data_IF_757131314350
#
_entry.id   IF_757131314350
#
_cell.length_a   1.000
_cell.length_b   1.000
_cell.length_c   1.000
_cell.angle_alpha   90.00
_cell.angle_beta   90.00
_cell.angle_gamma   90.00
#
_symmetry.space_group_name_H-M   'P 1'
#
loop_
_entity.id
_entity.type
_entity.pdbx_description
1 polymer ?
#
# COMPACT_ATOMS: atom_id res chain seq x y z
N UNK A 1 0.82 23.93 17.05
CA UNK A 1 1.42 22.76 16.43
C UNK A 1 1.03 22.55 14.75
N UNK A 2 2.38 23.10 14.23
CA UNK A 2 1.54 23.19 12.55
C UNK A 2 1.99 21.47 11.88
N UNK A 3 0.76 21.35 11.16
CA UNK A 3 0.99 19.94 10.49
C UNK A 3 2.15 19.33 9.80
N UNK A 4 2.89 18.44 10.45
CA UNK A 4 3.75 17.73 9.78
C UNK A 4 4.02 17.63 8.60
N UNK A 5 4.19 18.64 7.86
CA UNK A 5 4.71 18.36 6.09
C UNK A 5 5.53 16.90 5.54
N UNK A 6 4.61 15.80 5.43
CA UNK A 6 5.99 14.87 5.21
C UNK A 6 5.18 14.58 3.14
N UNK A 7 6.66 14.50 2.64
CA UNK A 7 6.66 15.14 1.49
C UNK A 7 6.06 13.46 0.93
N UNK A 8 5.39 12.28 1.99
CA UNK A 8 5.33 11.52 1.28
C UNK A 8 3.19 11.07 0.73
N UNK A 9 3.16 10.90 -0.31
CA UNK A 9 1.87 10.48 -1.05
C UNK A 9 0.85 10.17 0.13
N UNK A 10 -0.11 10.36 0.32
CA UNK A 10 -1.82 9.03 0.56
C UNK A 10 -1.67 8.32 -0.37
N UNK A 11 -2.54 7.25 0.00
CA UNK A 11 -3.01 6.03 -0.48
C UNK A 11 -3.93 6.74 -1.85
N UNK A 12 -4.06 7.62 -2.24
CA UNK A 12 -5.40 8.07 -3.10
C UNK A 12 -4.66 8.97 -3.91
N UNK A 13 -3.23 9.86 -3.63
CA UNK A 13 -2.63 10.41 -3.95
C UNK A 13 -1.75 9.65 -5.40
N UNK A 14 -1.28 8.26 -4.69
CA UNK A 14 -0.51 7.11 -5.17
C UNK A 14 -1.70 6.55 -5.92
N UNK A 15 -2.97 6.70 -6.03
CA UNK A 15 -3.62 6.16 -7.12
C UNK A 15 -3.93 7.15 -8.00
N UNK A 16 -4.40 8.53 -7.77
CA UNK A 16 -4.34 9.60 -8.80
C UNK A 16 -3.10 9.77 -9.61
N UNK A 17 -1.62 9.28 -8.95
CA UNK A 17 -0.84 9.88 -9.62
C UNK A 17 -0.46 8.44 -10.87
N UNK A 18 -0.42 7.31 -10.37
CA UNK A 18 -0.74 6.14 -11.35
C UNK A 18 -1.70 5.98 -12.31
N UNK A 19 -2.62 6.23 -11.74
CA UNK A 19 -4.08 5.95 -12.95
C UNK A 19 -4.15 7.20 -13.82
N UNK A 20 -3.92 8.35 -13.35
CA UNK A 20 -4.38 9.63 -14.78
C UNK A 20 -2.92 10.47 -14.77
N UNK A 21 -1.98 10.74 -13.87
CA UNK A 21 -1.21 11.75 -14.71
C UNK A 21 0.03 10.78 -14.63
N UNK A 22 0.35 9.72 -14.46
CA UNK A 22 1.52 9.03 -15.02
C UNK A 22 1.07 8.96 -16.93
N UNK A 23 -0.38 8.28 -16.71
CA UNK A 23 -0.92 8.09 -18.25
C UNK A 23 -0.70 9.76 -19.23
N UNK A 24 -1.26 10.60 -18.49
CA UNK A 24 -1.37 11.75 -19.31
C UNK A 24 -0.38 12.18 -19.53
N UNK A 25 0.98 11.98 -18.61
CA UNK A 25 2.77 12.51 -18.87
C UNK A 25 3.12 12.16 -19.91
N UNK A 26 2.42 10.55 -20.21
CA UNK A 26 3.23 10.04 -21.34
C UNK A 26 2.58 10.34 -22.55
N UNK A 27 0.98 10.30 -22.18
CA UNK A 27 0.84 10.57 -23.69
C UNK A 27 0.99 12.06 -24.25
N UNK A 28 1.23 12.99 -23.26
CA UNK A 28 1.83 14.94 -23.56
C UNK A 28 3.42 14.35 -23.78
N UNK A 29 3.94 13.83 -23.79
CA UNK A 29 5.48 13.51 -24.01
C UNK A 29 5.34 13.04 -25.93
N UNK A 30 4.54 11.98 -26.23
CA UNK A 30 4.03 11.95 -27.42
C UNK A 30 3.48 12.78 -28.03
N UNK A 31 2.46 13.24 -27.69
CA UNK A 31 1.98 14.84 -28.32
C UNK A 31 3.25 15.79 -28.57
N UNK A 32 4.13 16.36 -27.68
CA UNK A 32 5.49 17.13 -27.87
C UNK A 32 6.24 16.33 -29.24
N UNK A 33 6.14 15.50 -29.56
CA UNK A 33 7.19 14.69 -30.19
C UNK A 33 6.28 14.82 -31.22
N UNK A 34 5.26 14.71 -31.58
CA UNK A 34 4.49 15.08 -32.70
C UNK A 34 4.25 16.51 -33.38
N UNK A 35 4.51 17.82 -32.44
CA UNK A 35 3.81 18.50 -32.30
C UNK A 35 5.79 19.25 -33.58
N UNK A 36 6.45 18.85 -32.82
CA UNK A 36 7.80 19.16 -33.47
C UNK A 36 8.02 18.38 -35.17
N UNK A 37 7.21 17.21 -35.16
CA UNK A 37 7.20 16.77 -37.16
C UNK A 37 7.01 17.53 -38.00
N UNK A 38 6.20 18.47 -37.63
CA UNK A 38 5.84 19.69 -38.75
C UNK A 38 6.32 20.74 -38.73
N UNK A 39 7.38 21.08 -37.92
CA UNK A 39 8.22 22.15 -37.83
C UNK A 39 9.80 22.21 -38.73
N UNK A 40 10.55 21.11 -38.31
CA UNK A 40 11.94 20.60 -38.76
C UNK A 40 12.59 19.58 -39.21
N UNK A 41 11.88 18.57 -40.97
CA UNK A 41 13.05 17.53 -40.87
C UNK A 41 14.60 17.88 -40.54
N UNK A 42 15.17 16.69 -39.84
CA UNK A 42 16.39 17.28 -39.45
C UNK A 42 16.67 17.59 -37.98
N UNK A 43 16.45 16.67 -37.34
CA UNK A 43 16.97 17.13 -35.69
C UNK A 43 16.73 15.53 -35.15
N UNK A 44 17.96 14.79 -34.93
CA UNK A 44 18.52 13.58 -34.84
C UNK A 44 18.75 13.86 -33.40
N UNK A 45 17.96 13.68 -32.51
CA UNK A 45 17.35 13.45 -31.08
C UNK A 45 16.29 12.63 -31.24
N UNK A 46 16.38 11.15 -30.34
CA UNK A 46 15.47 10.76 -30.01
C UNK A 46 15.41 9.54 -29.75
N UNK A 47 15.36 8.66 -28.70
CA UNK A 47 14.88 7.46 -29.04
C UNK A 47 13.98 6.83 -30.03
N UNK A 48 14.48 5.80 -30.76
CA UNK A 48 14.18 5.47 -32.28
C UNK A 48 12.26 6.04 -32.44
N UNK A 49 11.59 6.25 -33.19
CA UNK A 49 10.00 6.77 -33.23
C UNK A 49 9.48 5.37 -32.66
N UNK A 50 10.17 4.26 -33.57
CA UNK A 50 9.70 2.96 -33.34
C UNK A 50 9.29 2.11 -32.01
N UNK A 51 10.86 2.73 -31.01
CA UNK A 51 10.96 2.33 -29.96
C UNK A 51 9.78 3.04 -29.40
N UNK A 52 9.53 4.29 -29.29
CA UNK A 52 9.00 5.06 -28.55
C UNK A 52 7.18 4.35 -28.89
N UNK A 53 6.95 3.89 -29.99
CA UNK A 53 5.90 3.25 -30.08
C UNK A 53 5.60 2.09 -29.13
N UNK A 54 6.43 1.46 -29.39
CA UNK A 54 6.57 0.34 -29.12
C UNK A 54 6.58 0.11 -27.02
N UNK A 55 7.04 1.45 -26.78
CA UNK A 55 6.97 1.24 -25.22
C UNK A 55 5.10 1.63 -25.07
N UNK A 56 5.01 2.86 -25.61
CA UNK A 56 3.55 3.00 -25.00
C UNK A 56 2.32 1.78 -25.32
N UNK A 57 2.82 0.75 -26.69
CA UNK A 57 1.80 0.22 -26.76
C UNK A 57 1.82 -0.98 -25.78
N UNK A 58 3.06 -1.08 -24.97
CA UNK A 58 3.83 -1.71 -23.93
C UNK A 58 3.07 -1.64 -22.72
N UNK A 59 2.51 0.12 -22.75
CA UNK A 59 2.45 0.65 -21.39
C UNK A 59 0.50 0.52 -21.26
N UNK A 60 0.31 0.85 -22.62
CA UNK A 60 -1.41 0.38 -22.66
C UNK A 60 -1.93 -0.84 -22.31
N UNK A 61 -0.78 -2.78 -23.04
CA UNK A 61 -0.93 -3.43 -22.26
C UNK A 61 -1.26 -3.63 -20.95
N UNK A 62 -0.55 -3.10 -20.09
CA UNK A 62 -0.24 -3.27 -18.87
C UNK A 62 -1.27 -2.49 -18.11
N UNK A 63 -2.16 -1.21 -18.77
CA UNK A 63 -2.97 -0.51 -18.44
C UNK A 63 -4.30 -0.92 -18.26
N UNK A 64 -4.38 -1.83 -19.65
CA UNK A 64 -5.39 -2.51 -20.03
C UNK A 64 -5.75 -3.83 -18.93
N UNK A 65 -4.57 -4.64 -18.85
CA UNK A 65 -4.50 -5.67 -17.92
C UNK A 65 -5.17 -5.20 -16.48
N UNK A 66 -4.38 -4.29 -15.86
CA UNK A 66 -4.87 -3.58 -14.65
C UNK A 66 -6.47 -3.11 -14.48
N UNK A 67 -7.15 -2.36 -15.26
CA UNK A 67 -8.62 -1.73 -15.79
C UNK A 67 -9.15 -3.40 -15.33
N UNK A 68 -8.85 -4.64 -16.10
CA UNK A 68 -9.45 -5.83 -16.12
C UNK A 68 -9.75 -6.33 -14.47
N UNK A 69 -8.61 -6.52 -13.95
CA UNK A 69 -8.17 -6.84 -12.60
C UNK A 69 -8.61 -6.61 -11.95
N UNK A 70 -8.53 -5.15 -11.75
CA UNK A 70 -9.43 -4.15 -10.91
C UNK A 70 -11.12 -4.26 -11.03
N UNK A 71 -11.66 -4.41 -12.10
CA UNK A 71 -13.04 -5.26 -11.98
C UNK A 71 -13.30 -5.76 -11.09
N UNK A 72 -14.70 -5.24 -10.62
CA UNK A 72 -15.80 -5.91 -9.62
C UNK A 72 -16.66 -7.52 -9.96
N UNK A 73 -16.47 -7.79 -11.20
CA UNK A 73 -16.89 -8.98 -12.02
C UNK A 73 -15.77 -9.52 -13.34
N UNK A 74 -15.38 -10.68 -13.35
CA UNK A 74 -14.62 -11.03 -14.87
C UNK A 74 -15.53 -12.19 -15.32
N UNK A 75 -15.73 -11.44 -16.65
CA UNK A 75 -16.35 -12.70 -17.60
C UNK A 75 -15.16 -13.71 -18.10
N UNK A 76 -15.31 -14.32 -18.19
CA UNK A 76 -14.26 -15.39 -19.44
C UNK A 76 -13.56 -14.96 -21.04
N UNK A 77 -14.37 -13.66 -21.49
CA UNK A 77 -14.01 -12.68 -22.15
C UNK A 77 -12.95 -11.63 -21.61
N UNK A 78 -12.92 -11.22 -20.85
CA UNK A 78 -11.95 -10.49 -19.81
C UNK A 78 -10.78 -11.34 -19.22
N UNK A 79 -10.71 -12.37 -18.85
CA UNK A 79 -10.05 -13.94 -18.65
C UNK A 79 -8.66 -13.86 -19.59
N UNK A 80 -9.46 -13.63 -20.72
CA UNK A 80 -9.03 -14.18 -21.78
C UNK A 80 -8.05 -12.99 -22.85
N UNK A 81 -8.88 -11.75 -22.87
CA UNK A 81 -8.00 -10.56 -22.60
C UNK A 81 -7.20 -10.18 -21.53
N UNK A 82 -7.27 -10.56 -20.44
CA UNK A 82 -6.21 -10.55 -19.46
C UNK A 82 -4.57 -11.02 -20.08
N UNK A 83 -5.08 -12.47 -20.39
CA UNK A 83 -4.23 -13.46 -20.73
C UNK A 83 -3.14 -13.03 -21.62
N UNK A 84 -4.15 -12.16 -23.00
CA UNK A 84 -3.71 -11.57 -23.92
C UNK A 84 -2.39 -10.38 -23.51
N UNK A 85 -3.00 -9.64 -23.01
CA UNK A 85 -2.45 -8.28 -22.55
C UNK A 85 -1.35 -8.52 -21.55
N UNK A 86 -1.10 -9.32 -20.62
CA UNK A 86 -0.20 -9.32 -20.06
C UNK A 86 1.14 -10.36 -21.51
N UNK A 87 0.51 -11.08 -21.47
CA UNK A 87 1.27 -12.23 -22.66
C UNK A 87 2.20 -10.76 -23.50
N UNK A 88 1.56 -9.75 -24.01
CA UNK A 88 1.88 -8.85 -25.29
C UNK A 88 2.76 -7.78 -24.10
N UNK A 89 2.25 -7.68 -23.02
CA UNK A 89 3.41 -6.78 -22.37
C UNK A 89 4.72 -7.81 -21.82
N UNK A 90 4.80 -8.58 -21.83
CA UNK A 90 5.89 -9.51 -21.55
C UNK A 90 7.14 -9.59 -22.63
N UNK A 91 6.33 -9.86 -23.91
CA UNK A 91 6.69 -10.06 -25.49
C UNK A 91 7.76 -8.46 -25.40
N UNK A 92 6.98 -7.51 -25.66
CA UNK A 92 7.03 -6.49 -25.99
C UNK A 92 8.53 -6.07 -24.72
N UNK A 93 8.53 -6.06 -23.71
CA UNK A 93 9.23 -5.75 -22.53
C UNK A 93 11.08 -7.02 -22.60
N UNK A 94 10.52 -7.77 -23.26
CA UNK A 94 11.60 -8.32 -23.85
C UNK A 94 12.53 -8.20 -25.02
N UNK A 95 11.50 -7.42 -26.08
CA UNK A 95 12.10 -6.86 -26.90
C UNK A 95 12.45 -5.39 -26.71
N UNK A 96 11.72 -4.89 -25.70
CA UNK A 96 12.62 -3.34 -25.62
C UNK A 96 13.98 -3.41 -24.50
N UNK A 97 13.69 -4.53 -23.71
CA UNK A 97 14.74 -4.57 -22.84
C UNK A 97 15.59 -5.93 -22.73
N UNK A 98 16.22 -6.52 -23.88
CA UNK A 98 16.63 -7.52 -24.28
C UNK A 98 17.49 -8.15 -23.04
N UNK A 99 18.37 -7.36 -22.77
CA UNK A 99 19.50 -7.76 -21.13
C UNK A 99 18.52 -7.79 -20.12
N UNK A 100 17.70 -7.15 -19.67
CA UNK A 100 16.95 -7.75 -18.71
C UNK A 100 16.00 -8.88 -18.02
N UNK A 101 16.05 -9.82 -17.37
CA UNK A 101 15.26 -10.50 -16.87
C UNK A 101 14.59 -10.81 -16.70
N UNK A 102 13.46 -11.54 -17.21
CA UNK A 102 12.05 -11.56 -16.45
C UNK A 102 11.84 -11.84 -14.84
N UNK A 103 11.44 -10.61 -14.44
CA UNK A 103 11.17 -10.53 -12.77
C UNK A 103 10.26 -12.09 -12.11
N UNK A 104 9.47 -12.75 -11.57
CA UNK A 104 9.09 -13.54 -10.95
C UNK A 104 7.75 -12.70 -10.72
N UNK A 105 7.29 -11.58 -10.16
CA UNK A 105 6.21 -11.41 -10.50
C UNK A 105 5.53 -10.85 -11.73
N UNK A 106 6.31 -10.72 -12.95
CA UNK A 106 5.89 -10.89 -14.13
C UNK A 106 5.82 -12.27 -14.85
N UNK A 107 6.13 -13.62 -14.18
CA UNK A 107 5.78 -14.62 -14.54
C UNK A 107 4.49 -15.14 -13.74
N UNK A 108 4.80 -14.64 -12.83
CA UNK A 108 3.28 -14.70 -11.88
C UNK A 108 1.96 -14.41 -12.51
N UNK A 109 2.00 -13.26 -13.41
CA UNK A 109 1.07 -12.70 -13.99
C UNK A 109 0.74 -13.65 -14.80
N UNK A 110 1.23 -14.69 -15.79
CA UNK A 110 0.69 -15.75 -16.49
C UNK A 110 0.16 -16.63 -15.78
N UNK A 111 -0.02 -16.50 -14.82
CA UNK A 111 -0.91 -17.73 -13.58
C UNK A 111 -2.16 -17.14 -13.37
N UNK A 112 -2.44 -15.97 -13.23
CA UNK A 112 -3.74 -14.87 -12.98
C UNK A 112 -4.69 -15.11 -13.54
N UNK A 113 -4.80 -15.42 -14.43
CA UNK A 113 -6.22 -15.66 -15.60
C UNK A 113 -6.80 -17.33 -14.77
N UNK A 114 -5.68 -18.02 -14.44
CA UNK A 114 -6.14 -19.46 -13.74
C UNK A 114 -6.55 -18.85 -12.63
N UNK A 115 -5.86 -17.54 -11.69
CA UNK A 115 -6.76 -17.23 -10.65
C UNK A 115 -8.23 -16.88 -10.54
N UNK A 116 -8.24 -15.93 -11.79
CA UNK A 116 -9.62 -15.40 -11.58
C UNK A 116 -11.26 -16.54 -12.39
N UNK A 117 -10.24 -17.30 -12.59
CA UNK A 117 -11.33 -18.57 -13.49
C UNK A 117 -12.06 -19.28 -11.78
N UNK A 118 -10.71 -19.18 -10.95
CA UNK A 118 -11.15 -20.37 -9.96
C UNK A 118 -11.85 -19.39 -8.45
N UNK A 119 -11.34 -17.53 -8.30
CA UNK A 119 -11.83 -17.21 -7.41
C UNK A 119 -12.23 -16.00 -7.91
N UNK A 120 -12.80 -15.79 -8.91
CA UNK A 120 -12.87 -14.89 -9.45
C UNK A 120 -11.87 -13.52 -9.92
N UNK A 121 -12.50 -12.36 -9.55
CA UNK A 121 -11.92 -10.83 -9.62
C UNK A 121 -10.71 -10.94 -8.69
N UNK A 122 -9.50 -9.69 -9.07
CA UNK A 122 -8.40 -10.01 -7.92
C UNK A 122 -8.78 -9.67 -6.27
N UNK A 123 -9.77 -8.81 -6.30
CA UNK A 123 -10.54 -7.84 -5.48
C UNK A 123 -10.66 -9.40 -4.53
N UNK A 124 -11.03 -10.37 -4.56
CA UNK A 124 -12.27 -11.41 -4.05
C UNK A 124 -11.10 -12.32 -3.66
N UNK A 125 -9.46 -12.39 -4.25
CA UNK A 125 -8.76 -13.15 -3.83
C UNK A 125 -7.34 -12.46 -3.44
N UNK A 126 -7.65 -11.20 -2.72
CA UNK A 126 -6.78 -10.07 -2.63
C UNK A 126 -5.99 -10.45 -0.85
N UNK A 127 -4.96 -10.10 -1.10
CA UNK A 127 -3.89 -10.45 0.34
C UNK A 127 -4.51 -9.01 1.28
N UNK A 128 -5.06 -7.98 0.63
CA UNK A 128 -5.62 -6.76 1.50
C UNK A 128 -6.56 -6.77 2.42
N UNK A 129 -7.47 -8.00 2.10
CA UNK A 129 -8.54 -8.14 3.15
C UNK A 129 -7.77 -8.74 4.73
N UNK A 130 -6.57 -9.23 4.72
CA UNK A 130 -6.14 -9.81 5.59
C UNK A 130 -4.78 -8.95 5.71
N UNK A 131 -4.54 -8.35 5.69
CA UNK A 131 -3.61 -7.09 5.26
C UNK A 131 -4.43 -6.22 6.49
N UNK A 132 -5.30 -6.16 6.06
CA UNK A 132 -6.26 -5.32 7.25
C UNK A 132 -7.06 -5.67 8.59
N UNK A 133 -7.08 -6.92 8.59
CA UNK A 133 -7.33 -8.09 10.00
C UNK A 133 -6.08 -7.88 10.42
N UNK A 134 -5.68 -8.30 10.16
CA UNK A 134 -3.48 -8.46 10.48
C UNK A 134 -3.60 -6.97 11.06
N UNK A 135 -3.73 -6.05 10.70
CA UNK A 135 -3.88 -4.05 11.13
C UNK A 135 -4.92 -4.17 12.83
N UNK A 136 -6.12 -4.82 12.46
CA UNK A 136 -7.08 -4.98 13.57
C UNK A 136 -6.48 -5.85 15.02
N UNK A 137 -5.95 -6.90 14.52
CA UNK A 137 -5.45 -8.17 15.36
C UNK A 137 -3.92 -6.88 16.29
N UNK A 138 -2.82 -6.37 15.38
CA UNK A 138 -2.08 -5.68 16.16
C UNK A 138 -2.54 -4.25 16.88
N UNK A 139 -3.72 -3.95 16.84
CA UNK A 139 -4.78 -2.63 17.37
C UNK A 139 -4.88 -3.56 18.46
N UNK A 140 -5.35 -4.42 18.54
CA UNK A 140 -6.23 -5.61 19.71
C UNK A 140 -5.23 -5.62 20.58
N UNK A 141 -3.89 -6.02 20.03
CA UNK A 141 -3.35 -6.60 21.25
C UNK A 141 -2.60 -5.22 21.34
N UNK A 142 -1.76 -4.36 21.07
CA UNK A 142 -1.62 -2.80 21.53
C UNK A 142 -2.75 -2.48 22.54
N UNK A 143 -4.03 -2.75 22.43
CA UNK A 143 -4.91 -1.93 23.31
C UNK A 143 -4.88 -3.35 24.95
N UNK A 144 -4.83 -4.50 24.45
CA UNK A 144 -4.62 -5.02 25.59
C UNK A 144 -3.52 -4.91 26.70
N UNK A 145 -2.53 -4.85 25.63
CA UNK A 145 -1.09 -4.14 26.39
C UNK A 145 -1.05 -3.82 27.40
N UNK A 146 -1.66 -2.51 26.98
CA UNK A 146 -2.05 -1.04 27.18
C UNK A 146 -3.09 -1.22 28.59
N UNK A 147 -4.11 -2.06 28.43
CA UNK A 147 -4.68 -2.27 29.23
C UNK A 147 -4.36 -2.91 30.89
N UNK A 148 -3.53 -3.98 30.49
CA UNK A 148 -2.82 -5.17 31.64
C UNK A 148 -1.45 -3.97 32.05
N UNK A 149 -1.01 -3.07 31.63
CA UNK A 149 0.21 -2.14 31.83
C UNK A 149 -1.02 -1.22 32.91
N UNK A 150 -1.54 -0.83 32.92
CA UNK A 150 -2.52 0.36 33.66
C UNK A 150 -2.94 -0.63 34.80
N UNK A 151 -3.87 -2.02 34.68
CA UNK A 151 -4.72 -2.38 35.63
C UNK A 151 -3.63 -2.78 36.75
N UNK A 152 -2.01 -3.18 36.27
CA UNK A 152 -0.63 -3.71 37.19
C UNK A 152 -0.62 -2.08 37.79
N UNK A 153 -0.24 -1.24 37.19
CA UNK A 153 0.45 0.19 37.74
C UNK A 153 -1.00 0.51 38.90
N UNK A 154 -1.89 0.53 38.75
CA UNK A 154 -3.23 0.75 39.42
C UNK A 154 -2.81 -0.10 40.63
N UNK A 155 -2.96 -1.32 40.64
CA UNK A 155 -2.36 -2.37 41.77
C UNK A 155 -1.43 -2.17 42.32
N UNK A 156 -0.61 -1.28 41.95
CA UNK A 156 0.80 -0.89 42.57
C UNK A 156 0.76 0.08 43.25
N UNK A 157 0.02 0.82 42.77
CA UNK A 157 -0.51 2.28 43.86
C UNK A 157 -1.70 2.31 44.44
N UNK A 158 -2.30 0.74 44.30
CA UNK A 158 -3.24 0.68 45.95
C UNK A 158 -2.27 -0.03 47.08
N UNK A 159 -1.46 -1.28 46.39
CA UNK A 159 -0.70 -1.55 47.35
C UNK A 159 0.31 -0.19 48.42
N UNK A 160 1.12 0.62 47.49
CA UNK A 160 1.69 1.42 48.18
C UNK A 160 0.74 2.62 48.86
N UNK A 161 -0.43 2.64 48.46
CA UNK A 161 -1.16 3.85 49.72
C UNK A 161 -1.58 2.97 50.69
N UNK A 162 -1.75 1.43 50.36
CA UNK A 162 -1.90 0.88 52.00
C UNK A 162 -0.73 0.61 52.88
N UNK A 163 0.19 -0.16 51.88
CA UNK A 163 1.72 0.48 53.04
C UNK A 163 1.76 1.65 53.67
N UNK A 164 1.57 2.63 52.77
CA UNK A 164 1.58 3.64 54.00
C UNK A 164 0.51 4.11 55.22
N UNK A 165 -0.78 3.68 54.57
CA UNK A 165 -1.75 3.64 55.36
C UNK A 165 -1.11 2.44 56.79
N UNK A 166 -0.51 1.72 56.61
CA UNK A 166 -0.28 0.50 57.98
C UNK A 166 0.99 1.40 58.47
N UNK A 167 2.08 1.85 57.96
CA UNK A 167 2.88 2.76 58.55
C UNK A 167 1.75 4.07 59.74
N UNK A 168 1.62 4.70 58.93
CA UNK A 168 0.78 5.77 59.46
C UNK A 168 -0.17 5.27 60.99
N UNK A 169 -0.65 4.13 60.84
CA UNK A 169 -1.50 3.38 61.64
C UNK A 169 -0.84 2.64 63.30
N UNK A 170 0.78 2.37 62.94
CA UNK A 170 2.28 2.45 63.53
C UNK A 170 2.30 3.21 64.38
N UNK A 171 2.45 4.26 64.22
CA UNK A 171 2.53 5.84 64.94
C UNK A 171 1.54 6.15 65.59
N UNK A 172 1.00 5.74 66.57
CA UNK A 172 0.11 6.58 67.37
C UNK A 172 0.80 7.21 68.26
N UNK A 173 0.70 8.48 68.42
CA UNK A 173 1.54 9.39 69.17
C UNK A 173 0.91 9.09 70.90
N UNK A 174 2.58 8.45 71.72
CA UNK A 174 2.29 8.65 72.93
C UNK A 174 1.97 9.72 73.50
N UNK A 175 0.95 10.63 73.50
CA UNK A 175 0.70 11.95 73.91
C UNK A 175 -0.32 11.43 75.34
N UNK A 176 0.21 11.34 75.95
CA UNK A 176 0.01 12.32 77.74
C UNK A 176 -1.75 13.53 77.75
N UNK A 177 -2.21 13.21 78.15
CA UNK A 177 -3.65 13.98 79.20
C UNK A 177 -3.51 13.22 80.64
N UNK A 178 -2.74 13.61 81.35
CA UNK A 178 -2.82 13.70 82.79
C UNK A 178 -3.76 15.28 83.24
N UNK A 179 -4.74 14.58 83.46
CA UNK A 179 -5.90 15.64 84.27
C UNK A 179 -7.64 14.89 84.02
N UNK A 180 -7.52 14.51 86.08
CA UNK A 180 -8.47 14.39 87.12
C UNK A 180 -8.67 13.71 88.17
N UNK A 181 -8.20 14.59 88.81
CA UNK A 181 -8.55 14.09 90.59
C UNK A 181 -7.27 12.99 90.80
#
# INVERSE_FOLDING_TARGET
MGPPYHGSLNAAEWALLYKVFIPLLMLSQQMSLDEHKYANTQRKVGLSEEIANELTKNKFHSISAIKIATNSTVSMDDVTAFAEHCKNFCLSNQHLFPKQKIKPNNHFSDHIPKVFQRLGPVQASSTWGYECLIGIFHQGESRVNRWQLTSRQASVKQDESRSHIKQTSSTRPTLFLQQIL
#
